data_IF_020705680570
#
_entry.id   IF_020705680570
#
_cell.length_a   1.000
_cell.length_b   1.000
_cell.length_c   1.000
_cell.angle_alpha   90.00
_cell.angle_beta   90.00
_cell.angle_gamma   90.00
#
_symmetry.space_group_name_H-M   'P 1'
#
loop_
_entity.id
_entity.type
_entity.pdbx_description
1 polymer ?
#
# COMPACT_ATOMS: atom_id res chain seq x y z
N UNK A 1 24.17 1.34 -19.93
CA UNK A 1 23.81 0.21 -20.61
C UNK A 1 24.61 0.29 -21.66
N UNK A 2 26.15 -0.80 -21.73
CA UNK A 2 26.60 -0.94 -23.10
C UNK A 2 28.38 0.04 -23.10
N UNK A 3 27.43 1.67 -23.95
CA UNK A 3 27.74 3.07 -25.01
C UNK A 3 27.34 3.88 -24.49
N UNK A 4 29.21 4.72 -24.02
CA UNK A 4 28.81 6.40 -23.89
C UNK A 4 29.23 6.87 -24.24
N UNK A 5 29.07 7.88 -25.28
CA UNK A 5 27.65 8.37 -25.45
C UNK A 5 26.80 7.46 -26.29
N UNK A 6 25.63 7.78 -25.77
CA UNK A 6 23.93 6.78 -27.02
C UNK A 6 24.09 5.40 -26.42
N UNK A 7 24.36 4.89 -27.11
CA UNK A 7 24.18 3.00 -27.01
C UNK A 7 22.57 3.09 -26.60
N UNK A 8 22.06 1.71 -25.97
CA UNK A 8 20.80 1.53 -25.74
C UNK A 8 20.02 2.18 -24.60
N UNK A 9 20.88 2.65 -23.56
CA UNK A 9 20.42 3.80 -23.01
C UNK A 9 20.40 4.83 -23.33
N UNK A 10 20.76 5.48 -24.18
CA UNK A 10 21.19 7.14 -24.62
C UNK A 10 22.12 7.34 -23.41
N UNK A 11 23.05 6.99 -23.47
CA UNK A 11 24.29 7.79 -22.27
C UNK A 11 24.64 9.16 -22.50
N UNK A 12 24.67 9.82 -21.89
CA UNK A 12 24.49 9.93 -20.65
C UNK A 12 23.32 10.78 -20.19
N UNK A 13 22.40 10.88 -21.30
CA UNK A 13 21.12 11.96 -21.23
C UNK A 13 19.68 10.72 -20.58
N UNK A 14 19.85 9.20 -20.81
CA UNK A 14 19.20 8.56 -20.68
C UNK A 14 17.72 8.59 -21.90
N UNK A 15 16.28 7.54 -21.13
CA UNK A 15 15.83 7.42 -21.71
C UNK A 15 14.35 8.23 -20.67
N UNK A 16 14.83 9.14 -21.06
CA UNK A 16 13.58 10.01 -19.88
C UNK A 16 12.40 11.12 -20.68
N UNK A 17 11.59 11.40 -19.76
CA UNK A 17 10.32 12.15 -20.34
C UNK A 17 10.53 13.34 -18.71
N UNK A 18 9.56 14.60 -18.90
CA UNK A 18 9.37 15.35 -18.07
C UNK A 18 7.72 15.34 -17.87
N UNK A 19 7.72 15.82 -16.65
CA UNK A 19 6.07 16.60 -16.88
C UNK A 19 5.86 17.66 -15.46
N UNK A 20 5.01 18.14 -15.49
CA UNK A 20 4.60 19.23 -14.12
C UNK A 20 3.85 18.36 -13.27
N UNK A 21 3.86 18.58 -12.21
CA UNK A 21 3.56 17.71 -11.06
C UNK A 21 2.08 18.11 -10.65
N UNK A 22 1.21 17.71 -10.44
CA UNK A 22 -0.27 17.49 -10.35
C UNK A 22 -0.44 18.46 -9.26
N UNK A 23 -1.42 19.67 -9.26
CA UNK A 23 -1.98 20.82 -8.11
C UNK A 23 -1.12 21.71 -7.53
N UNK A 24 0.36 21.98 -7.86
CA UNK A 24 1.51 22.99 -7.39
C UNK A 24 2.82 22.64 -8.47
N UNK A 25 3.64 23.05 -7.89
CA UNK A 25 4.97 22.86 -8.65
C UNK A 25 5.55 21.67 -7.71
N UNK A 26 6.61 21.03 -8.29
CA UNK A 26 7.28 19.97 -8.06
C UNK A 26 7.83 19.91 -6.45
N UNK A 27 8.36 21.25 -6.32
CA UNK A 27 9.45 22.15 -5.62
C UNK A 27 8.51 22.60 -3.94
N UNK A 28 7.10 22.78 -4.17
CA UNK A 28 6.52 23.67 -3.33
C UNK A 28 5.32 22.41 -2.38
N UNK A 29 5.24 21.53 -2.92
CA UNK A 29 4.53 20.68 -1.95
C UNK A 29 5.31 18.95 -2.00
N UNK A 30 5.00 18.29 -1.02
CA UNK A 30 4.92 16.97 -1.01
C UNK A 30 4.64 16.11 -2.15
N UNK A 31 4.91 15.39 -2.90
CA UNK A 31 4.26 14.50 -4.81
C UNK A 31 4.73 13.30 -4.12
N UNK A 32 3.76 12.48 -4.66
CA UNK A 32 4.42 10.62 -4.28
C UNK A 32 4.59 10.17 -5.87
N UNK A 33 6.05 10.25 -5.74
CA UNK A 33 7.00 9.46 -6.94
C UNK A 33 7.22 8.24 -6.92
N UNK A 34 6.74 7.78 -8.18
CA UNK A 34 6.41 6.17 -8.22
C UNK A 34 7.17 5.70 -9.53
N UNK A 35 8.05 4.16 -9.32
CA UNK A 35 8.52 3.81 -9.88
C UNK A 35 8.13 2.15 -10.33
N UNK A 36 7.17 1.92 -11.06
CA UNK A 36 6.73 0.81 -11.26
C UNK A 36 7.71 -0.34 -12.44
N UNK A 37 7.89 -1.21 -11.70
CA UNK A 37 8.52 -2.31 -12.87
C UNK A 37 7.47 -3.63 -12.44
N UNK A 38 7.02 -3.42 -13.92
CA UNK A 38 5.86 -4.60 -13.98
C UNK A 38 6.13 -5.49 -15.05
N UNK A 39 7.14 -6.84 -14.39
CA UNK A 39 7.58 -7.88 -14.51
C UNK A 39 6.26 -9.19 -15.20
N UNK A 40 4.81 -8.77 -14.80
CA UNK A 40 3.76 -9.29 -15.63
C UNK A 40 3.42 -9.65 -16.62
N UNK A 41 3.78 -8.49 -17.01
CA UNK A 41 3.39 -8.70 -19.26
C UNK A 41 4.54 -8.60 -19.42
N UNK A 42 4.43 -8.82 -21.17
CA UNK A 42 5.51 -9.25 -22.20
C UNK A 42 5.41 -8.54 -23.30
N UNK A 43 6.47 -7.56 -23.60
CA UNK A 43 7.44 -7.35 -22.97
C UNK A 43 7.27 -6.40 -21.80
N UNK A 44 8.25 -7.07 -20.86
CA UNK A 44 8.37 -6.47 -19.47
C UNK A 44 8.28 -4.91 -19.62
N UNK A 45 7.97 -3.51 -18.35
CA UNK A 45 7.47 -2.01 -18.64
C UNK A 45 8.11 -2.05 -17.26
N UNK A 46 8.86 -0.65 -17.02
CA UNK A 46 9.01 0.23 -15.62
C UNK A 46 8.02 1.37 -16.55
N UNK A 47 7.49 1.55 -15.67
CA UNK A 47 6.25 2.98 -15.24
C UNK A 47 6.63 4.01 -14.74
N UNK A 48 6.79 5.21 -14.88
CA UNK A 48 7.13 6.30 -14.15
C UNK A 48 6.06 7.07 -13.78
N UNK A 49 5.46 7.06 -12.31
CA UNK A 49 4.11 8.31 -12.07
C UNK A 49 4.37 9.82 -11.16
N UNK A 50 3.90 10.37 -11.37
CA UNK A 50 3.66 11.40 -10.05
C UNK A 50 2.60 11.61 -9.96
N UNK A 51 2.10 11.45 -8.41
CA UNK A 51 0.72 11.52 -7.66
C UNK A 51 -0.12 10.22 -8.66
N UNK A 52 0.28 9.21 -8.67
CA UNK A 52 -0.03 8.19 -9.21
C UNK A 52 -0.87 8.19 -10.97
N UNK A 53 -0.20 9.30 -11.62
CA UNK A 53 -0.49 9.65 -12.88
C UNK A 53 1.21 9.72 -13.48
N UNK A 54 0.41 8.43 -14.46
CA UNK A 54 2.23 8.05 -15.04
C UNK A 54 2.01 9.19 -16.16
N UNK A 55 3.73 9.16 -16.51
CA UNK A 55 4.42 10.31 -17.58
C UNK A 55 5.40 9.62 -18.26
N UNK A 56 6.33 8.69 -18.15
CA UNK A 56 6.90 8.03 -18.72
C UNK A 56 6.57 6.08 -18.37
N UNK A 57 7.32 5.48 -19.55
CA UNK A 57 7.62 4.32 -19.71
C UNK A 57 8.80 3.70 -20.47
N UNK A 58 9.46 3.10 -19.96
CA UNK A 58 10.59 2.23 -20.85
C UNK A 58 9.96 0.92 -20.48
N UNK A 59 10.03 0.10 -22.05
CA UNK A 59 9.45 -1.06 -22.11
C UNK A 59 10.90 -1.83 -22.49
N UNK A 60 11.14 -3.49 -22.42
CA UNK A 60 11.82 -4.06 -22.42
C UNK A 60 12.73 -4.61 -23.92
N UNK A 61 11.44 -4.55 -24.60
CA UNK A 61 11.57 -4.30 -25.74
C UNK A 61 12.20 -2.84 -26.80
N UNK A 62 12.67 -1.78 -26.02
CA UNK A 62 13.46 -0.73 -26.25
C UNK A 62 14.85 -1.36 -26.85
N UNK A 63 15.50 -1.67 -25.78
CA UNK A 63 16.77 -2.89 -25.97
C UNK A 63 17.35 -4.13 -26.52
N UNK A 64 18.16 -4.68 -26.24
CA UNK A 64 18.35 -5.96 -26.37
C UNK A 64 18.36 -7.06 -25.18
N UNK A 65 17.65 -8.02 -24.97
CA UNK A 65 17.91 -9.04 -24.15
C UNK A 65 18.82 -8.67 -22.88
N UNK A 66 20.02 -8.58 -23.45
CA UNK A 66 21.48 -8.49 -22.48
C UNK A 66 21.17 -7.42 -21.71
N UNK A 67 21.14 -6.41 -22.58
CA UNK A 67 21.44 -4.83 -22.07
C UNK A 67 19.45 -4.85 -21.26
N UNK A 68 18.96 -5.41 -21.42
CA UNK A 68 17.83 -5.32 -20.41
C UNK A 68 17.78 -5.89 -19.11
N UNK A 69 18.54 -7.23 -19.14
CA UNK A 69 18.77 -8.14 -18.35
C UNK A 69 19.86 -7.34 -16.90
N UNK A 70 20.88 -6.84 -17.97
CA UNK A 70 22.08 -6.30 -17.09
C UNK A 70 21.64 -4.92 -16.28
N UNK A 71 20.73 -3.94 -17.04
CA UNK A 71 19.99 -3.33 -16.29
C UNK A 71 18.81 -3.41 -14.78
N UNK A 72 18.15 -4.09 -14.97
CA UNK A 72 17.12 -5.00 -14.14
C UNK A 72 17.26 -6.22 -13.48
N UNK A 73 18.19 -7.42 -13.63
CA UNK A 73 18.11 -8.09 -12.64
C UNK A 73 19.58 -8.20 -11.62
N UNK A 74 19.35 -7.10 -11.23
CA UNK A 74 20.16 -7.00 -9.60
C UNK A 74 19.88 -6.49 -8.47
N UNK A 75 19.97 -6.47 -7.41
CA UNK A 75 20.00 -5.69 -6.28
C UNK A 75 19.84 -4.14 -6.76
N UNK A 76 19.09 -3.11 -6.49
CA UNK A 76 19.16 -1.83 -6.23
C UNK A 76 19.07 -1.19 -4.82
N UNK A 77 19.82 -0.09 -4.99
CA UNK A 77 19.47 1.14 -3.63
C UNK A 77 19.00 2.22 -4.46
N UNK A 78 18.19 3.01 -3.36
CA UNK A 78 17.27 4.20 -3.39
C UNK A 78 18.62 5.39 -2.88
N UNK A 79 18.88 6.02 -4.23
CA UNK A 79 19.66 7.38 -3.73
C UNK A 79 18.53 8.48 -3.75
N UNK A 80 18.49 9.35 -2.89
CA UNK A 80 17.86 10.37 -2.85
C UNK A 80 18.82 11.54 -2.20
N UNK A 81 18.91 12.68 -3.46
CA UNK A 81 20.00 13.72 -2.95
C UNK A 81 19.16 14.55 -4.02
N UNK A 82 19.70 15.94 -3.49
CA UNK A 82 19.23 17.33 -4.15
C UNK A 82 20.90 17.29 -5.47
N UNK A 83 21.15 17.44 -6.18
CA UNK A 83 21.70 17.19 -7.57
C UNK A 83 21.68 18.59 -7.88
N UNK A 84 22.76 19.28 -7.63
CA UNK A 84 23.09 21.24 -8.17
C UNK A 84 24.18 20.73 -9.19
N UNK A 85 23.61 21.26 -10.16
CA UNK A 85 24.66 21.84 -11.25
C UNK A 85 25.41 20.27 -11.92
N UNK A 86 26.15 20.13 -13.06
CA UNK A 86 26.76 18.82 -13.51
C UNK A 86 25.98 18.80 -14.92
N UNK A 87 26.39 18.24 -15.75
CA UNK A 87 25.60 17.66 -17.47
C UNK A 87 24.20 17.67 -17.63
N UNK A 88 23.81 16.87 -16.75
CA UNK A 88 22.57 16.77 -16.49
C UNK A 88 21.72 17.73 -15.75
N UNK A 89 21.74 18.94 -14.88
CA UNK A 89 20.61 20.19 -14.76
C UNK A 89 21.33 21.00 -15.62
N UNK A 90 22.17 21.21 -16.24
CA UNK A 90 22.71 21.91 -17.20
C UNK A 90 21.97 21.65 -18.45
N UNK A 91 21.76 20.85 -19.10
CA UNK A 91 21.17 20.11 -20.35
C UNK A 91 19.99 20.69 -19.99
N UNK A 92 19.15 20.82 -19.11
CA UNK A 92 17.77 21.43 -18.81
C UNK A 92 17.62 23.27 -18.54
N UNK A 93 18.79 23.69 -18.50
CA UNK A 93 18.40 24.75 -18.29
C UNK A 93 19.14 24.88 -16.65
N UNK A 94 18.87 24.22 -16.02
CA UNK A 94 18.78 24.05 -14.42
C UNK A 94 20.40 24.19 -14.10
N UNK A 95 21.25 24.96 -13.01
CA UNK A 95 22.93 25.24 -12.72
C UNK A 95 22.53 26.07 -11.29
N UNK A 96 23.89 26.52 -11.16
CA UNK A 96 24.41 27.47 -9.82
C UNK A 96 23.80 28.58 -10.35
N UNK A 97 22.97 29.76 -9.88
CA UNK A 97 22.73 30.69 -9.95
C UNK A 97 23.18 32.07 -8.41
N UNK A 98 22.36 32.93 -8.76
CA UNK A 98 22.63 33.93 -7.83
C UNK A 98 21.49 33.13 -6.61
N UNK A 99 20.55 32.56 -7.46
CA UNK A 99 18.99 32.14 -6.26
C UNK A 99 19.73 31.06 -5.24
N UNK A 100 20.69 30.06 -5.74
CA UNK A 100 21.21 28.71 -5.42
C UNK A 100 21.96 29.33 -3.59
N UNK A 101 20.99 28.50 -2.64
CA UNK A 101 21.59 29.30 -1.66
C UNK A 101 21.63 27.87 -0.22
N UNK A 102 22.48 27.82 0.60
CA UNK A 102 22.70 26.60 1.30
C UNK A 102 21.44 26.74 2.54
N UNK A 103 21.59 25.46 2.82
CA UNK A 103 20.53 25.40 4.07
C UNK A 103 19.33 24.85 3.71
N UNK A 104 18.86 25.20 2.63
CA UNK A 104 17.48 24.46 2.01
C UNK A 104 17.72 22.58 2.11
N UNK A 105 16.78 22.33 2.93
CA UNK A 105 16.59 20.81 2.77
C UNK A 105 15.82 20.35 1.91
N UNK A 106 16.11 18.62 1.63
CA UNK A 106 15.33 17.69 0.88
C UNK A 106 14.56 17.34 1.79
N UNK A 107 13.50 17.57 1.73
CA UNK A 107 12.31 16.80 2.50
C UNK A 107 11.73 15.57 2.39
N UNK A 108 11.94 14.50 2.50
CA UNK A 108 10.97 12.87 2.39
C UNK A 108 10.08 12.53 3.31
N UNK A 109 9.02 12.22 3.42
CA UNK A 109 8.37 11.66 4.09
C UNK A 109 8.31 10.54 4.47
N UNK A 110 8.17 9.53 3.43
CA UNK A 110 8.06 8.19 3.63
C UNK A 110 9.23 7.61 2.45
N UNK A 111 9.58 6.60 2.33
CA UNK A 111 10.05 5.56 1.06
C UNK A 111 9.28 4.79 1.43
N UNK A 112 8.78 3.89 0.05
CA UNK A 112 8.15 2.48 0.02
C UNK A 112 8.58 1.63 -1.08
N UNK A 113 8.86 0.91 -0.73
CA UNK A 113 8.95 -0.39 -1.76
C UNK A 113 8.11 -1.60 -1.82
N UNK A 114 7.60 -1.73 -2.52
CA UNK A 114 6.66 -3.03 -3.04
C UNK A 114 6.83 -3.84 -4.25
N UNK A 115 6.35 -5.20 -4.09
CA UNK A 115 6.62 -6.48 -4.91
C UNK A 115 5.44 -6.75 -5.34
N UNK A 116 5.09 -7.18 -6.42
CA UNK A 116 3.50 -7.70 -6.67
C UNK A 116 3.84 -8.87 -7.65
N UNK A 117 3.61 -10.47 -7.27
CA UNK A 117 3.41 -11.64 -8.71
C UNK A 117 2.63 -11.29 -8.80
N UNK A 118 2.38 -11.21 -10.15
CA UNK A 118 1.03 -10.82 -11.32
C UNK A 118 -0.21 -12.17 -10.85
N UNK A 119 -1.40 -11.90 -11.54
CA UNK A 119 -1.93 -10.98 -12.39
C UNK A 119 -3.53 -10.43 -12.17
N UNK A 120 -3.84 -9.26 -12.34
CA UNK A 120 -5.21 -8.47 -12.37
C UNK A 120 -6.05 -7.55 -11.18
N UNK A 121 -6.41 -6.60 -11.81
CA UNK A 121 -6.67 -5.33 -11.37
C UNK A 121 -6.49 -4.88 -9.81
N UNK A 122 -5.78 -4.13 -9.35
CA UNK A 122 -5.07 -3.01 -8.44
C UNK A 122 -5.31 -3.81 -7.10
N UNK A 123 -4.63 -4.91 -6.88
CA UNK A 123 -4.70 -5.33 -5.40
C UNK A 123 -3.81 -4.82 -4.57
N UNK A 124 -4.51 -4.22 -3.37
CA UNK A 124 -3.39 -3.37 -2.42
C UNK A 124 -2.58 -4.83 -1.81
N UNK A 125 -1.80 -4.49 -1.30
CA UNK A 125 -0.08 -4.99 -1.57
C UNK A 125 0.11 -6.55 -1.35
N UNK A 126 0.27 -7.29 -2.18
CA UNK A 126 0.46 -8.40 -2.12
C UNK A 126 1.69 -8.95 -2.04
N UNK A 127 2.71 -7.93 -0.78
CA UNK A 127 4.18 -8.14 0.13
C UNK A 127 3.51 -8.99 1.32
N UNK A 128 4.27 -9.80 1.78
CA UNK A 128 4.31 -10.35 2.77
C UNK A 128 3.86 -9.26 4.00
N UNK A 129 2.64 -8.84 4.67
CA UNK A 129 2.16 -7.67 5.22
C UNK A 129 2.96 -8.24 6.99
N UNK A 130 3.62 -7.50 7.54
CA UNK A 130 3.84 -7.40 8.49
C UNK A 130 2.25 -7.56 9.58
N UNK A 131 1.74 -8.51 10.73
CA UNK A 131 1.41 -9.08 11.51
C UNK A 131 0.72 -7.45 12.57
N UNK A 132 2.31 -7.30 13.04
CA UNK A 132 2.29 -6.41 14.07
C UNK A 132 2.17 -4.77 13.73
N UNK A 133 2.19 -4.51 12.47
CA UNK A 133 1.65 -3.16 11.82
C UNK A 133 0.06 -3.46 11.45
N UNK A 134 -0.10 -1.71 11.56
CA UNK A 134 -1.85 -1.50 11.28
C UNK A 134 -1.89 -1.70 10.16
N UNK A 135 -2.79 -2.55 9.50
CA UNK A 135 -3.19 -3.33 8.33
C UNK A 135 -4.66 -2.50 8.23
N UNK A 136 -4.39 -1.86 7.06
CA UNK A 136 -6.04 -0.76 6.88
C UNK A 136 -6.67 -2.01 6.12
N UNK A 137 -7.71 -2.00 6.50
CA UNK A 137 -9.21 -2.42 6.49
C UNK A 137 -9.41 -2.68 4.67
N UNK A 138 -9.10 -1.34 4.19
CA UNK A 138 -9.98 -1.70 2.63
C UNK A 138 -8.65 -1.59 2.15
N UNK A 139 -7.56 -2.32 2.72
CA UNK A 139 -6.57 -2.98 1.87
C UNK A 139 -6.61 -4.47 1.76
N UNK A 140 -8.12 -5.14 1.33
CA UNK A 140 -8.30 -6.16 1.07
C UNK A 140 -8.54 -6.77 0.07
N UNK A 141 -7.38 -8.12 0.17
CA UNK A 141 -7.74 -8.72 -1.25
C UNK A 141 -8.71 -9.41 -2.18
N UNK A 142 -9.55 -9.80 -1.69
CA UNK A 142 -11.57 -9.78 -1.65
C UNK A 142 -11.77 -9.61 -0.86
N UNK A 143 -13.27 -9.35 -1.42
CA UNK A 143 -14.21 -8.95 0.01
C UNK A 143 -15.72 -10.07 -0.75
N UNK A 144 -17.11 -10.02 0.15
CA UNK A 144 -17.80 -9.94 0.06
C UNK A 144 -19.09 -8.78 0.74
N UNK A 145 -19.79 -8.29 0.56
CA UNK A 145 -20.76 -7.05 1.01
C UNK A 145 -20.20 -5.93 1.62
N UNK A 146 -18.97 -5.90 1.32
CA UNK A 146 -17.95 -4.02 1.67
C UNK A 146 -18.12 -3.38 1.16
N UNK A 147 -18.80 -1.75 1.17
CA UNK A 147 -18.16 -0.91 0.61
C UNK A 147 -16.89 -0.39 1.40
N UNK A 148 -15.87 0.54 0.83
CA UNK A 148 -15.06 1.44 1.02
C UNK A 148 -15.83 3.31 1.42
N UNK A 149 -15.19 3.65 1.87
CA UNK A 149 -15.57 5.48 2.70
C UNK A 149 -14.55 5.70 2.85
N UNK A 150 -14.47 7.43 3.29
CA UNK A 150 -13.68 8.08 3.59
C UNK A 150 -13.84 8.09 5.00
N UNK A 151 -13.01 7.73 6.07
CA UNK A 151 -12.55 7.89 7.35
C UNK A 151 -12.78 8.93 8.23
N UNK A 152 -13.42 9.61 9.44
CA UNK A 152 -13.57 10.45 9.95
C UNK A 152 -11.97 10.32 10.98
N UNK A 153 -11.72 8.93 11.43
CA UNK A 153 -10.58 8.87 12.20
C UNK A 153 -9.60 9.47 12.43
N UNK A 154 -8.35 9.38 13.08
CA UNK A 154 -7.51 10.23 13.45
C UNK A 154 -7.13 9.24 12.28
N UNK A 155 -5.88 10.22 11.29
CA UNK A 155 -5.01 9.56 10.24
C UNK A 155 -5.86 9.64 9.08
N UNK A 156 -6.99 10.02 8.93
CA UNK A 156 -7.67 9.83 7.64
C UNK A 156 -7.54 8.94 7.08
N UNK A 157 -7.77 8.71 5.59
CA UNK A 157 -8.13 7.54 4.98
C UNK A 157 -9.17 6.81 4.50
N UNK A 158 -9.69 5.87 4.78
CA UNK A 158 -10.78 4.81 4.24
C UNK A 158 -10.90 4.07 5.11
N UNK A 159 -12.17 3.56 5.47
CA UNK A 159 -12.77 2.41 6.05
C UNK A 159 -13.25 1.15 5.45
N UNK A 160 -13.69 0.44 5.68
CA UNK A 160 -14.51 -0.93 4.75
C UNK A 160 -15.80 -0.45 5.79
N UNK A 161 -16.97 -0.80 5.49
CA UNK A 161 -18.00 -0.46 6.17
C UNK A 161 -19.25 -1.23 5.74
N UNK A 162 -20.78 -0.85 6.06
CA UNK A 162 -21.77 -1.90 4.98
C UNK A 162 -21.22 -2.99 5.38
N UNK A 163 -21.13 -3.73 6.40
CA UNK A 163 -20.92 -4.65 7.22
C UNK A 163 -21.96 -5.50 7.81
N UNK A 164 -22.63 -6.39 7.78
CA UNK A 164 -23.50 -7.46 7.90
C UNK A 164 -23.24 -8.68 8.48
N UNK A 165 -24.65 -9.98 8.80
CA UNK A 165 -24.19 -10.77 9.19
C UNK A 165 -23.56 -11.64 7.71
N UNK A 166 -22.57 -12.32 7.55
CA UNK A 166 -22.08 -13.05 6.56
C UNK A 166 -20.86 -12.58 5.39
N UNK A 167 -20.76 -11.41 5.62
CA UNK A 167 -19.96 -10.33 5.19
C UNK A 167 -18.59 -10.44 5.30
N UNK A 168 -17.51 -10.44 4.48
CA UNK A 168 -15.96 -11.10 5.20
C UNK A 168 -14.94 -10.03 3.96
N UNK A 169 -13.64 -10.09 4.48
CA UNK A 169 -12.40 -9.45 3.79
C UNK A 169 -11.62 -10.40 3.94
N UNK A 170 -10.51 -10.31 2.90
CA UNK A 170 -9.45 -11.55 2.73
C UNK A 170 -8.18 -10.19 2.99
N UNK A 171 -7.33 -10.64 3.39
CA UNK A 171 -5.94 -10.27 3.59
C UNK A 171 -5.10 -11.16 3.47
N UNK A 172 -4.33 -11.26 2.39
CA UNK A 172 -3.35 -12.69 1.81
C UNK A 172 -1.83 -12.19 2.34
N UNK A 173 -1.14 -13.29 2.62
CA UNK A 173 -0.18 -13.22 3.01
C UNK A 173 0.42 -12.47 4.28
N UNK A 174 -0.44 -12.40 5.27
CA UNK A 174 -0.13 -11.93 6.73
C UNK A 174 1.20 -12.96 7.69
N UNK A 175 2.21 -11.73 8.05
CA UNK A 175 3.27 -12.50 8.41
C UNK A 175 3.35 -12.47 9.87
N UNK A 176 2.95 -13.61 10.95
CA UNK A 176 3.00 -13.52 12.16
C UNK A 176 4.56 -13.72 12.79
N UNK A 177 5.18 -14.26 11.98
CA UNK A 177 7.18 -14.35 11.75
C UNK A 177 6.87 -15.66 12.85
N UNK A 178 8.02 -15.93 13.99
CA UNK A 178 8.16 -17.05 15.20
C UNK A 178 7.83 -16.91 15.96
N UNK A 179 7.37 -15.09 16.31
CA UNK A 179 6.86 -14.83 17.30
C UNK A 179 5.60 -14.91 17.84
N UNK A 180 4.78 -15.78 18.48
CA UNK A 180 3.59 -16.46 18.75
C UNK A 180 3.02 -14.66 19.00
N UNK A 181 1.70 -14.88 17.96
CA UNK A 181 0.75 -13.37 18.35
C UNK A 181 -0.34 -14.33 18.82
N UNK A 182 -0.94 -13.79 20.31
CA UNK A 182 -1.99 -14.23 20.92
C UNK A 182 -3.00 -12.86 21.06
N UNK A 183 -2.73 -11.96 20.59
CA UNK A 183 -4.19 -10.61 20.37
C UNK A 183 -4.18 -10.09 19.49
N UNK A 184 -5.66 -10.12 19.14
CA UNK A 184 -5.93 -9.33 17.86
C UNK A 184 -6.67 -7.85 18.31
N UNK A 185 -6.33 -6.89 17.49
CA UNK A 185 -6.73 -5.50 17.86
C UNK A 185 -7.20 -4.63 16.32
N UNK A 186 -8.52 -4.25 16.40
CA UNK A 186 -8.97 -3.73 15.66
C UNK A 186 -9.81 -2.02 15.92
N UNK A 187 -9.63 -1.18 15.00
CA UNK A 187 -10.63 -0.08 15.39
C UNK A 187 -11.48 0.19 14.21
N UNK A 188 -12.71 0.16 14.76
CA UNK A 188 -13.70 0.10 14.54
C UNK A 188 -15.09 1.18 14.84
N UNK A 189 -16.15 1.17 14.41
CA UNK A 189 -17.12 2.00 14.97
C UNK A 189 -18.33 1.49 14.20
N UNK A 190 -19.76 1.73 15.28
CA UNK A 190 -20.75 1.54 15.12
C UNK A 190 -21.95 2.43 15.07
N UNK A 191 -22.80 2.72 14.12
CA UNK A 191 -24.20 3.75 14.62
C UNK A 191 -25.23 2.76 14.78
N UNK A 192 -25.19 1.78 14.81
CA UNK A 192 -26.06 0.46 14.85
C UNK A 192 -27.22 0.99 15.54
N UNK A 193 -28.37 -0.17 14.97
CA UNK A 193 -29.92 0.54 16.15
C UNK A 193 -29.66 -0.09 17.29
N UNK A 194 -30.28 0.25 18.53
CA UNK A 194 -30.51 -0.67 20.07
C UNK A 194 -30.73 -1.95 19.30
N UNK A 195 -30.32 -2.93 20.24
CA UNK A 195 -30.28 -4.77 19.65
C UNK A 195 -29.80 -4.69 18.86
N UNK A 196 -29.27 -4.48 17.53
CA UNK A 196 -28.17 -4.66 16.73
C UNK A 196 -26.60 -4.89 17.42
N UNK A 197 -26.01 -5.95 17.10
CA UNK A 197 -25.14 -6.25 17.67
C UNK A 197 -24.09 -7.14 16.92
N UNK A 198 -23.13 -7.92 16.57
CA UNK A 198 -22.18 -9.00 15.70
C UNK A 198 -21.02 -9.42 16.02
N UNK A 199 -20.66 -10.12 15.71
CA UNK A 199 -19.22 -10.65 16.33
C UNK A 199 -18.02 -10.33 15.25
N UNK A 200 -16.91 -9.49 15.39
CA UNK A 200 -15.89 -9.10 14.48
C UNK A 200 -15.14 -10.30 14.87
N UNK A 201 -14.57 -11.58 13.78
CA UNK A 201 -13.93 -12.73 13.84
C UNK A 201 -12.71 -12.89 12.90
N UNK A 202 -11.78 -13.36 13.72
CA UNK A 202 -10.44 -13.82 12.74
C UNK A 202 -10.64 -15.28 12.21
N UNK A 203 -10.17 -15.71 10.84
CA UNK A 203 -9.88 -16.90 10.65
C UNK A 203 -8.54 -17.04 9.64
N UNK A 204 -8.16 -18.55 9.90
CA UNK A 204 -6.78 -18.21 8.83
C UNK A 204 -7.16 -19.01 7.72
N UNK A 205 -6.54 -18.88 6.88
CA UNK A 205 -6.49 -19.45 5.38
C UNK A 205 -7.60 -20.29 4.83
N UNK A 206 -8.89 -20.36 5.23
CA UNK A 206 -10.22 -19.91 4.84
C UNK A 206 -11.02 -19.60 5.54
N UNK A 207 -12.12 -19.52 5.14
CA UNK A 207 -13.61 -18.85 6.08
C UNK A 207 -14.13 -19.88 6.14
N UNK A 208 -14.00 -20.88 6.06
CA UNK A 208 -14.60 -22.23 6.75
C UNK A 208 -14.45 -23.01 7.74
N UNK A 209 -12.82 -22.42 8.20
CA UNK A 209 -12.12 -22.64 9.28
C UNK A 209 -12.58 -21.94 10.32
N UNK A 210 -12.57 -22.68 11.79
CA UNK A 210 -12.84 -22.29 13.23
C UNK A 210 -12.28 -20.79 12.95
N UNK A 211 -12.88 -19.78 13.93
CA UNK A 211 -12.26 -18.37 14.28
C UNK A 211 -11.23 -18.92 15.44
N UNK A 212 -10.06 -17.90 15.36
CA UNK A 212 -8.95 -18.40 15.86
C UNK A 212 -9.28 -16.92 17.07
N UNK A 213 -9.87 -16.38 17.14
CA UNK A 213 -10.42 -14.52 17.78
C UNK A 213 -11.68 -13.83 17.71
N UNK A 214 -12.30 -13.15 18.68
CA UNK A 214 -13.20 -12.62 18.16
C UNK A 214 -13.44 -11.45 19.50
N UNK A 215 -14.22 -10.56 18.44
CA UNK A 215 -14.96 -9.60 19.37
C UNK A 215 -16.17 -9.58 19.69
N UNK A 216 -17.21 -8.70 20.40
CA UNK A 216 -18.40 -8.34 20.24
C UNK A 216 -18.47 -7.06 20.18
N UNK A 217 -19.25 -6.06 19.15
CA UNK A 217 -18.80 -5.14 18.67
C UNK A 217 -20.67 -4.73 19.28
N UNK A 218 -21.18 -3.69 19.33
CA UNK A 218 -22.72 -3.12 19.96
C UNK A 218 -22.12 -1.78 18.90
N UNK A 219 -23.11 -0.45 19.23
CA UNK A 219 -23.26 0.82 18.97
C UNK A 219 -22.15 2.02 19.88
N UNK A 220 -21.11 2.06 19.10
CA UNK A 220 -19.81 2.59 19.67
C UNK A 220 -20.40 4.27 19.47
N UNK A 221 -21.36 5.03 19.09
CA UNK A 221 -21.77 6.36 18.64
C UNK A 221 -21.66 6.82 17.83
N UNK A 222 -21.99 6.22 17.04
CA UNK A 222 -22.00 6.35 15.54
C UNK A 222 -20.88 5.66 14.54
N UNK A 223 -21.76 5.81 13.06
CA UNK A 223 -20.63 5.12 12.18
C UNK A 223 -19.01 5.17 11.86
N UNK A 224 -19.11 6.78 12.28
CA UNK A 224 -17.53 7.47 12.37
C UNK A 224 -16.84 7.68 13.95
N UNK A 225 -17.82 6.92 14.99
CA UNK A 225 -17.45 7.18 16.69
C UNK A 225 -16.39 6.06 16.61
N UNK A 226 -15.18 6.27 16.37
CA UNK A 226 -13.65 5.09 16.26
C UNK A 226 -13.48 4.77 17.66
N UNK A 227 -13.36 3.34 17.93
CA UNK A 227 -12.85 2.49 19.18
C UNK A 227 -11.35 1.76 18.86
N UNK A 228 -11.09 1.35 19.78
CA UNK A 228 -10.04 0.68 19.21
C UNK A 228 -10.37 -0.97 20.66
N UNK A 229 -10.74 -2.04 19.92
CA UNK A 229 -10.91 -3.07 20.69
C UNK A 229 -10.16 -3.76 20.53
N UNK A 230 -9.56 -4.82 21.53
CA UNK A 230 -8.97 -6.15 21.47
C UNK A 230 -9.43 -6.78 21.82
N UNK A 231 -9.33 -7.99 21.54
CA UNK A 231 -9.68 -9.62 21.13
C UNK A 231 -8.13 -10.84 21.76
N UNK A 232 -8.57 -11.31 22.95
CA UNK A 232 -7.42 -12.56 22.97
C UNK A 232 -7.65 -13.74 22.13
N UNK A 233 -6.47 -14.58 21.23
CA UNK A 233 -6.62 -15.52 20.31
C UNK A 233 -5.75 -16.40 20.34
N UNK A 234 -6.23 -17.81 19.47
CA UNK A 234 -5.44 -18.83 19.53
C UNK A 234 -3.78 -18.38 18.71
N UNK A 235 -2.97 -19.40 19.55
CA UNK A 235 -1.18 -18.87 19.18
C UNK A 235 -0.97 -18.88 17.43
N UNK A 236 -0.32 -18.04 16.71
CA UNK A 236 -0.45 -17.96 15.60
C UNK A 236 1.30 -17.84 15.07
N UNK A 237 1.79 -18.41 14.38
CA UNK A 237 3.14 -17.77 13.68
C UNK A 237 2.92 -18.39 11.87
N UNK A 238 3.89 -17.83 11.43
CA UNK A 238 4.22 -18.01 10.52
C UNK A 238 3.41 -17.53 9.50
N UNK A 239 3.18 -17.44 8.71
CA UNK A 239 2.13 -16.62 7.32
C UNK A 239 1.32 -17.50 6.90
N UNK A 240 0.03 -16.37 6.56
CA UNK A 240 -1.21 -16.93 6.66
C UNK A 240 -2.72 -16.23 5.88
N UNK A 241 -2.86 -16.60 5.17
CA UNK A 241 -3.99 -15.59 4.81
C UNK A 241 -5.17 -15.08 5.75
N UNK A 242 -5.67 -13.99 6.00
CA UNK A 242 -6.14 -13.97 7.06
C UNK A 242 -7.54 -13.39 6.54
N UNK A 243 -8.52 -13.94 7.13
CA UNK A 243 -10.42 -13.25 6.98
C UNK A 243 -10.52 -12.86 8.37
N UNK A 244 -11.01 -11.13 7.92
CA UNK A 244 -12.49 -10.78 8.93
C UNK A 244 -13.45 -11.20 8.52
N UNK A 245 -14.22 -12.16 9.02
CA UNK A 245 -16.05 -11.93 9.12
C UNK A 245 -16.75 -11.76 9.97
N UNK A 246 -17.61 -11.68 9.92
CA UNK A 246 -18.93 -10.64 10.55
C UNK A 246 -20.34 -11.62 10.60
N UNK A 247 -20.42 -12.15 12.01
CA UNK A 247 -21.46 -12.53 11.92
C UNK A 247 -22.34 -12.00 13.44
N UNK A 248 -23.75 -11.91 12.60
CA UNK A 248 -24.72 -11.88 13.59
C UNK A 248 -26.11 -11.99 13.24
N UNK A 249 -26.62 -12.12 14.50
CA UNK A 249 -28.01 -12.55 14.47
C UNK A 249 -29.17 -12.03 13.58
N UNK A 250 -28.67 -10.25 13.60
CA UNK A 250 -29.61 -9.76 12.61
C UNK A 250 -29.51 -9.27 11.37
N UNK A 251 -29.78 -8.89 10.29
CA UNK A 251 -29.66 -8.26 9.20
C UNK A 251 -29.15 -7.37 8.79
N UNK A 252 -29.28 -6.63 9.82
CA UNK A 252 -28.82 -5.04 9.50
C UNK A 252 -27.19 -4.66 9.62
N UNK A 253 -26.57 -3.66 9.20
CA UNK A 253 -25.08 -3.76 9.02
C UNK A 253 -24.67 -3.19 10.60
N UNK A 254 -23.80 -3.99 10.87
CA UNK A 254 -23.50 -3.36 12.51
C UNK A 254 -21.79 -2.91 12.70
N UNK A 255 -21.43 -3.12 12.02
CA UNK A 255 -19.64 -2.43 11.98
C UNK A 255 -19.02 -1.78 11.32
N UNK A 256 -18.28 -0.95 10.94
CA UNK A 256 -17.31 -0.21 9.99
C UNK A 256 -16.07 -0.79 10.82
N UNK A 257 -14.93 -0.97 10.14
CA UNK A 257 -13.21 -1.25 10.04
C UNK A 257 -12.30 -0.59 9.57
N UNK A 258 -11.68 0.54 10.10
CA UNK A 258 -11.32 1.22 9.64
C UNK A 258 -9.48 0.67 9.56
N UNK A 259 -8.89 -0.33 10.57
CA UNK A 259 -7.73 -0.93 10.58
C UNK A 259 -7.58 -1.91 11.34
N UNK A 260 -6.89 -2.74 11.61
CA UNK A 260 -6.72 -3.96 12.75
C UNK A 260 -4.98 -4.85 12.47
N UNK A 261 -4.37 -4.82 13.62
CA UNK A 261 -3.30 -5.59 13.74
C UNK A 261 -2.99 -6.66 14.77
N UNK A 262 -2.10 -7.19 15.15
CA UNK A 262 -1.71 -8.61 15.87
C UNK A 262 -0.65 -7.81 17.19
N UNK A 263 -0.75 -9.12 18.23
CA UNK A 263 0.36 -8.65 18.88
C UNK A 263 0.32 -9.84 19.74
N UNK A 264 1.47 -9.95 20.87
CA UNK A 264 1.98 -10.68 21.75
C UNK A 264 0.93 -10.74 22.73
#
# INVERSE_FOLDING_TARGET
CGTNPGGPCNETTGIGNNVACPGSTCQSAFHTYTMEWDRSVSPETIRFLVDGTQFHSVNASQMDATTWANATNHGFFVILNVAMGGAFPDAFGGGLDSGTQSGVPMTVDYVQVLSASGSGTTPPPSGSRDAYSAIQAESYNSQSGTITETTTDTGGGQNIGALANGDWALFQNVNFGSTAATQFVARVASGAGSGVSGLVEVRLDSRSNAPIGSFALANTGGWQSWRTVPANMSSVTGTHDVYLTFTSGQPADFVNVNWFNFGH
#
